data_IF_502423639304
#
_entry.id   IF_502423639304
#
_cell.length_a   1.000
_cell.length_b   1.000
_cell.length_c   1.000
_cell.angle_alpha   90.00
_cell.angle_beta   90.00
_cell.angle_gamma   90.00
#
_symmetry.space_group_name_H-M   'P 1'
#
loop_
_entity.id
_entity.type
_entity.pdbx_description
1 polymer ?
#
# COMPACT_ATOMS: atom_id res chain seq x y z
N UNK A 1 13.36 -0.90 8.20
CA UNK A 1 12.23 0.04 7.97
C UNK A 1 11.32 -0.16 9.32
N UNK A 2 11.01 0.79 9.94
CA UNK A 2 10.02 0.57 10.83
C UNK A 2 8.92 0.04 10.41
N UNK A 3 8.17 -0.72 11.41
CA UNK A 3 7.13 -1.94 11.33
C UNK A 3 5.90 -0.68 10.86
N UNK A 4 5.82 0.53 10.81
CA UNK A 4 4.66 1.16 10.47
C UNK A 4 4.64 1.46 9.00
N UNK A 5 6.19 1.89 8.91
CA UNK A 5 6.86 2.40 7.64
C UNK A 5 6.57 1.12 6.34
N UNK A 6 6.70 -0.30 6.99
CA UNK A 6 6.64 -1.62 6.34
C UNK A 6 4.82 -1.78 5.90
N UNK A 7 4.40 -1.08 6.98
CA UNK A 7 2.33 -1.70 7.30
C UNK A 7 2.07 -0.85 5.89
N UNK A 8 2.92 0.70 6.11
CA UNK A 8 2.04 1.54 4.64
C UNK A 8 2.27 0.93 3.17
N UNK A 9 3.67 0.54 3.59
CA UNK A 9 4.26 0.51 1.70
C UNK A 9 3.34 -1.31 2.20
N UNK A 10 2.66 -2.08 2.44
CA UNK A 10 1.89 -3.30 1.92
C UNK A 10 0.75 -2.69 1.66
N UNK A 11 -0.05 -2.37 2.66
CA UNK A 11 -1.11 -1.56 2.09
C UNK A 11 -1.23 -0.89 1.08
N UNK A 12 0.04 0.16 0.53
CA UNK A 12 -0.21 0.59 -1.05
C UNK A 12 -0.19 -0.30 -1.70
N UNK A 13 0.57 -1.81 -1.76
CA UNK A 13 0.84 -2.60 -2.43
C UNK A 13 -0.39 -3.47 -2.65
N UNK A 14 -1.66 -3.62 -1.77
CA UNK A 14 -2.69 -4.44 -1.66
C UNK A 14 -3.74 -3.60 -2.70
N UNK A 15 -3.63 -1.65 -2.17
CA UNK A 15 -4.95 -1.55 -3.08
C UNK A 15 -4.18 -1.51 -4.53
N UNK A 16 -2.89 -1.36 -4.98
CA UNK A 16 -2.25 -1.05 -5.88
C UNK A 16 -3.05 -2.81 -6.69
N UNK A 17 -2.87 -3.83 -6.35
CA UNK A 17 -2.90 -5.09 -6.55
C UNK A 17 -4.17 -5.23 -7.07
N UNK A 18 -5.27 -4.80 -5.77
CA UNK A 18 -6.80 -4.89 -6.24
C UNK A 18 -7.39 -3.88 -7.39
N UNK A 19 -6.47 -3.11 -7.56
CA UNK A 19 -6.95 -2.12 -8.73
C UNK A 19 -6.50 -3.07 -9.94
N UNK A 20 -5.53 -3.69 -10.07
CA UNK A 20 -5.76 -4.50 -11.42
C UNK A 20 -6.77 -5.93 -11.75
N UNK A 21 -6.40 -6.27 -10.51
CA UNK A 21 -7.21 -7.84 -10.21
C UNK A 21 -8.06 -7.96 -8.89
N UNK A 22 -8.94 -8.84 -8.95
CA UNK A 22 -9.67 -9.34 -7.87
C UNK A 22 -8.27 -9.74 -6.61
N UNK A 23 -8.57 -9.15 -5.30
CA UNK A 23 -7.59 -9.73 -4.41
C UNK A 23 -7.72 -10.80 -3.46
N UNK A 24 -6.98 -11.91 -3.91
CA UNK A 24 -6.98 -13.21 -2.83
C UNK A 24 -5.63 -12.99 -2.10
N UNK A 25 -6.39 -13.47 -0.79
CA UNK A 25 -4.96 -13.84 0.52
C UNK A 25 -4.26 -14.92 -0.24
N UNK A 26 -4.25 -15.52 -0.49
CA UNK A 26 -3.26 -16.69 -1.24
C UNK A 26 -2.06 -15.75 -2.50
N UNK A 27 -3.06 -15.36 -3.50
CA UNK A 27 -2.13 -14.63 -4.47
C UNK A 27 -0.90 -13.37 -3.64
N UNK A 28 -1.96 -12.45 -2.58
CA UNK A 28 -0.64 -10.91 -1.97
C UNK A 28 0.16 -11.43 -1.60
N UNK A 29 0.38 -12.36 -0.57
CA UNK A 29 1.21 -13.06 0.43
C UNK A 29 2.57 -13.58 -0.70
N UNK A 30 2.27 -14.43 -1.54
CA UNK A 30 4.09 -14.57 -2.23
C UNK A 30 4.33 -13.06 -3.02
N UNK A 31 3.59 -12.22 -3.69
CA UNK A 31 3.72 -11.03 -3.92
C UNK A 31 4.29 -10.02 -3.03
N UNK A 32 4.07 -9.88 -2.08
CA UNK A 32 4.36 -9.56 -0.71
C UNK A 32 5.97 -9.90 -0.10
N UNK A 33 6.10 -11.12 -0.36
CA UNK A 33 7.44 -12.10 0.49
C UNK A 33 8.45 -12.24 -0.95
N UNK A 34 7.86 -12.10 -2.09
CA UNK A 34 8.54 -11.84 -3.23
C UNK A 34 9.75 -10.02 -3.32
N UNK A 35 8.71 -9.60 -2.71
CA UNK A 35 9.44 -7.95 -2.40
C UNK A 35 10.13 -7.67 -1.08
N UNK A 36 10.28 -8.54 -0.88
CA UNK A 36 11.10 -8.92 0.66
C UNK A 36 10.58 -8.49 1.69
N UNK A 37 9.51 -8.17 1.96
CA UNK A 37 8.25 -8.31 3.17
C UNK A 37 8.06 -9.48 4.18
N UNK A 38 8.38 -9.63 5.47
CA UNK A 38 8.39 -10.95 6.33
C UNK A 38 6.98 -10.57 6.50
N UNK A 39 5.75 -11.20 5.96
CA UNK A 39 4.43 -11.36 6.60
C UNK A 39 4.15 -12.79 5.83
N UNK A 40 3.42 -12.99 7.71
CA UNK A 40 2.29 -14.09 7.34
C UNK A 40 0.97 -14.02 7.31
N UNK A 41 0.13 -15.17 6.67
CA UNK A 41 -0.98 -15.22 6.57
C UNK A 41 -1.92 -14.85 7.20
N UNK A 42 -1.85 -14.48 9.01
CA UNK A 42 -2.91 -13.74 9.85
C UNK A 42 -2.24 -11.90 9.56
N UNK A 43 -1.16 -11.67 9.22
CA UNK A 43 -1.11 -10.41 9.16
C UNK A 43 -1.87 -9.99 7.53
N UNK A 44 -1.42 -10.47 6.87
CA UNK A 44 -2.02 -10.77 5.58
C UNK A 44 -4.00 -10.25 5.52
N UNK A 45 -4.55 -11.28 6.21
CA UNK A 45 -5.50 -11.06 6.83
C UNK A 45 -5.94 -9.83 7.48
N UNK A 46 -5.36 -9.53 8.42
CA UNK A 46 -5.67 -8.79 8.98
C UNK A 46 -5.47 -7.11 8.78
N UNK A 47 -4.51 -6.88 7.42
CA UNK A 47 -4.64 -5.75 6.56
C UNK A 47 -5.56 -5.87 5.48
N UNK A 48 -5.93 -6.64 4.90
CA UNK A 48 -7.43 -7.08 4.09
C UNK A 48 -8.77 -6.65 5.28
N UNK A 49 -8.53 -7.21 6.12
CA UNK A 49 -9.97 -6.73 7.56
C UNK A 49 -9.87 -4.90 7.67
N UNK A 50 -8.58 -4.74 7.83
CA UNK A 50 -8.26 -3.19 7.65
C UNK A 50 -8.56 -2.50 6.70
N UNK A 51 -8.73 -3.04 5.95
CA UNK A 51 -8.43 -1.96 4.51
C UNK A 51 -10.37 -2.17 3.95
N UNK A 52 -10.89 -2.89 4.35
CA UNK A 52 -12.42 -3.58 4.34
C UNK A 52 -13.01 -2.61 5.80
N UNK A 53 -12.54 -2.41 6.39
CA UNK A 53 -12.98 -1.51 8.10
C UNK A 53 -13.41 -0.16 7.19
N UNK A 54 -12.37 -0.06 6.43
CA UNK A 54 -11.81 1.48 6.05
C UNK A 54 -12.49 2.21 4.84
N UNK A 55 -13.65 1.16 4.44
CA UNK A 55 -14.39 1.14 3.38
C UNK A 55 -13.58 1.36 1.90
N UNK A 56 -11.83 0.96 2.18
CA UNK A 56 -11.52 0.80 0.68
C UNK A 56 -11.07 -0.60 -0.38
N UNK A 57 -11.82 -1.30 0.67
CA UNK A 57 -11.94 -2.55 -0.38
C UNK A 57 -13.22 -3.19 -0.22
N UNK A 58 -13.72 -3.86 -0.81
CA UNK A 58 -15.08 -4.54 -0.36
C UNK A 58 -14.74 -5.91 -0.62
N UNK A 59 -15.29 -6.87 0.61
CA UNK A 59 -15.24 -8.57 0.42
C UNK A 59 -15.93 -9.25 -0.54
N UNK A 60 -16.24 -10.16 -1.69
CA UNK A 60 -17.32 -11.27 -1.69
C UNK A 60 -16.37 -12.14 -2.04
N UNK A 61 -17.36 -13.01 -1.74
CA UNK A 61 -16.51 -14.68 -1.64
C UNK A 61 -15.41 -14.87 -0.92
N UNK A 62 -13.76 -15.15 -1.76
CA UNK A 62 -13.02 -15.35 -1.24
C UNK A 62 -11.86 -14.30 -1.77
N UNK A 63 -12.59 -12.96 -2.05
CA UNK A 63 -11.80 -12.07 -2.84
C UNK A 63 -11.95 -10.56 -2.27
N UNK A 64 -11.32 -10.07 -2.78
CA UNK A 64 -11.21 -8.48 -2.33
C UNK A 64 -10.77 -7.20 -3.65
N UNK A 65 -12.05 -6.36 -3.88
CA UNK A 65 -12.18 -5.45 -4.73
C UNK A 65 -11.86 -3.90 -4.11
N UNK A 66 -11.29 -3.21 -5.44
CA UNK A 66 -11.17 -1.99 -5.00
C UNK A 66 -12.75 -1.52 -4.79
N UNK A 67 -12.94 -0.52 -3.70
CA UNK A 67 -14.15 0.52 -3.96
C UNK A 67 -14.27 2.04 -4.74
N UNK A 68 -15.14 2.44 -4.60
CA UNK A 68 -14.70 4.13 -6.11
C UNK A 68 -13.80 4.69 -4.60
N UNK A 69 -14.10 4.68 -3.09
CA UNK A 69 -13.05 5.55 -2.20
C UNK A 69 -11.59 4.90 -2.29
N UNK A 70 -11.48 3.31 -2.74
CA UNK A 70 -10.04 3.32 -2.61
C UNK A 70 -9.36 3.32 -3.95
N UNK A 71 -10.44 3.79 -5.04
CA UNK A 71 -9.71 4.12 -6.41
C UNK A 71 -9.18 5.45 -6.09
N UNK A 72 -9.77 6.52 -5.27
CA UNK A 72 -9.37 8.09 -4.94
C UNK A 72 -8.40 7.90 -4.58
N UNK A 73 -8.41 6.92 -3.20
CA UNK A 73 -7.01 7.08 -2.23
C UNK A 73 -5.92 6.90 -3.02
N UNK A 74 -6.11 5.33 -3.80
CA UNK A 74 -4.51 4.72 -4.60
C UNK A 74 -4.41 6.32 -5.25
N UNK A 75 -4.94 6.65 -6.37
CA UNK A 75 -4.64 7.60 -7.15
C UNK A 75 -3.92 9.37 -6.50
N UNK A 76 -4.56 9.42 -5.31
CA UNK A 76 -4.12 10.07 -4.04
C UNK A 76 -2.26 10.04 -3.66
N UNK A 77 -2.41 8.85 -3.18
CA UNK A 77 -1.10 7.83 -2.72
C UNK A 77 0.01 8.21 -4.05
N UNK A 78 -0.68 7.58 -5.40
CA UNK A 78 -0.01 7.58 -6.14
C UNK A 78 0.87 9.12 -6.88
N UNK A 79 -0.18 9.91 -6.54
CA UNK A 79 0.78 11.25 -6.87
C UNK A 79 1.82 11.59 -5.59
N UNK A 80 1.42 11.57 -4.68
CA UNK A 80 2.09 11.94 -3.35
C UNK A 80 3.57 10.75 -3.87
N UNK A 81 3.23 9.40 -4.04
CA UNK A 81 4.31 8.99 -3.68
C UNK A 81 5.34 9.87 -5.33
N UNK A 82 5.06 9.98 -6.22
CA UNK A 82 5.62 10.85 -7.14
C UNK A 82 6.43 12.02 -6.96
N UNK A 83 6.04 12.30 -6.22
CA UNK A 83 6.43 13.98 -5.20
C UNK A 83 7.18 13.46 -4.46
N UNK A 84 7.24 12.40 -3.51
CA UNK A 84 8.19 11.57 -2.61
C UNK A 84 9.37 11.57 -3.34
N UNK A 85 9.38 10.47 -4.41
CA UNK A 85 10.31 9.93 -4.94
C UNK A 85 11.23 10.93 -5.57
N UNK A 86 10.66 12.35 -6.33
CA UNK A 86 11.54 13.57 -6.66
C UNK A 86 12.34 14.18 -5.50
N UNK A 87 11.49 14.30 -4.39
CA UNK A 87 12.16 14.96 -3.03
C UNK A 87 13.43 14.06 -2.49
N UNK A 88 13.32 12.67 -2.07
CA UNK A 88 13.64 12.03 -1.31
C UNK A 88 14.91 11.21 -2.04
N UNK A 89 14.41 10.56 -3.48
CA UNK A 89 15.49 10.05 -4.03
C UNK A 89 16.03 10.92 -5.43
N UNK A 90 15.32 11.83 -5.88
CA UNK A 90 16.57 12.50 -6.81
C UNK A 90 17.25 13.39 -6.38
N UNK A 91 16.37 14.22 -5.47
CA UNK A 91 17.06 15.60 -5.05
C UNK A 91 17.52 15.60 -3.70
N UNK A 92 17.89 14.48 -2.96
CA UNK A 92 18.13 14.72 -1.66
C UNK A 92 18.80 15.94 -0.95
N UNK A 93 19.36 16.70 -1.48
CA UNK A 93 19.80 18.29 -1.43
C UNK A 93 19.13 19.07 -0.55
N UNK A 94 17.99 19.01 -1.85
CA UNK A 94 16.67 20.08 -1.21
C UNK A 94 15.16 20.28 -0.05
N UNK A 95 15.33 18.85 0.02
CA UNK A 95 15.01 18.11 1.48
C UNK A 95 16.08 18.67 2.76
N UNK A 96 16.71 18.81 2.71
CA UNK A 96 17.60 19.14 3.91
C UNK A 96 17.95 20.63 4.47
N UNK A 97 17.57 21.52 3.12
CA UNK A 97 17.92 23.16 2.99
C UNK A 97 16.67 23.70 3.67
N UNK A 98 15.16 22.96 3.23
CA UNK A 98 14.24 23.52 3.92
C UNK A 98 13.62 23.19 5.27
N UNK A 99 14.56 21.79 5.25
CA UNK A 99 14.16 21.37 7.15
C UNK A 99 15.15 22.51 8.23
N UNK A 100 16.19 23.15 7.38
CA UNK A 100 17.13 23.74 8.48
C UNK A 100 16.60 25.29 8.68
N UNK A 101 15.49 25.92 7.92
CA UNK A 101 15.11 27.23 8.01
C UNK A 101 13.48 27.15 8.54
#
# INVERSE_FOLDING_TARGET
MHADVQNLFIRIQMLSYAHQDDLTVRDIQPVLEERGYRVGEREVKQELENLTQENFLTPHDDMFSLTGAGIEELQEIQLMLGVLYEDVVKNPAHVTARASS
#
